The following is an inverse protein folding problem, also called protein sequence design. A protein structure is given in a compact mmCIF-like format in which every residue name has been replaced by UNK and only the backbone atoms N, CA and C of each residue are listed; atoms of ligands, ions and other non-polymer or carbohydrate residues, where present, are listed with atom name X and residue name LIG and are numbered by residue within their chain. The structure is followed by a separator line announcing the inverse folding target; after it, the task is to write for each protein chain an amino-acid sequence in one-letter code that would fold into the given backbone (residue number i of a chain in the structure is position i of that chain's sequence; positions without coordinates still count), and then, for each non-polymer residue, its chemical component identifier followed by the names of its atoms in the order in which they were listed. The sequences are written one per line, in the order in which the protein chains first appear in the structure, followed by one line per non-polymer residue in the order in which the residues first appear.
data_IF_920562242060
#
_entry.id   IF_920562242060
#
_cell.length_a   1.000
_cell.length_b   1.000
_cell.length_c   1.000
_cell.angle_alpha   90.00
_cell.angle_beta   90.00
_cell.angle_gamma   90.00
#
_symmetry.space_group_name_H-M   'P 1'
#
loop_
_entity.id
_entity.type
_entity.pdbx_description
1 polymer ?
#
# COMPACT_ATOMS: atom_id res chain seq x y z
N UNK A 1 -8.34 -9.61 14.45
CA UNK A 1 -6.99 -9.73 14.56
C UNK A 1 -6.22 -10.01 13.63
N UNK A 2 -5.42 -8.70 12.75
CA UNK A 2 -4.50 -9.40 11.85
C UNK A 2 -3.03 -9.57 12.15
N UNK A 3 -2.79 -10.58 12.75
CA UNK A 3 -1.36 -11.43 13.56
C UNK A 3 -0.56 -11.27 12.54
N UNK A 4 -0.16 -10.99 11.40
CA UNK A 4 0.47 -11.09 10.28
C UNK A 4 1.51 -9.85 9.88
N UNK A 5 1.47 -9.05 10.74
CA UNK A 5 2.41 -7.88 10.56
C UNK A 5 3.02 -7.13 11.86
N UNK A 6 4.10 -6.64 11.93
CA UNK A 6 5.12 -5.97 13.27
C UNK A 6 3.98 -4.41 13.57
N UNK A 7 3.66 -4.27 14.61
CA UNK A 7 3.88 -3.07 15.15
C UNK A 7 4.25 -1.61 14.75
N UNK A 8 5.60 -1.39 14.41
CA UNK A 8 6.23 -1.15 13.25
C UNK A 8 6.40 -1.35 11.80
N UNK A 9 6.43 -0.35 11.13
CA UNK A 9 5.81 -1.03 9.66
C UNK A 9 7.84 -0.61 8.77
N UNK A 10 8.44 -1.76 8.80
CA UNK A 10 9.43 -1.62 8.30
C UNK A 10 9.15 -1.76 6.41
N UNK A 11 7.62 -2.24 5.95
CA UNK A 11 7.57 -2.30 4.87
C UNK A 11 6.27 -1.49 4.27
N UNK A 12 6.42 -1.57 2.78
CA UNK A 12 4.73 -1.16 2.30
C UNK A 12 4.69 -2.05 1.30
N UNK A 13 3.09 -2.01 0.81
CA UNK A 13 2.32 -3.00 0.85
C UNK A 13 1.24 -2.23 -0.52
N UNK A 14 1.38 -3.78 -1.74
CA UNK A 14 0.43 -3.13 -3.18
C UNK A 14 -0.86 -3.81 -2.72
N UNK A 15 -1.89 -2.92 -2.31
CA UNK A 15 -3.47 -3.89 -1.99
C UNK A 15 -4.08 -2.99 -2.95
N UNK A 16 -4.42 -4.62 -3.43
CA UNK A 16 -6.03 -4.84 -4.53
C UNK A 16 -6.49 -6.00 -4.63
N UNK A 17 -7.46 -5.95 -5.48
CA UNK A 17 -8.47 -7.24 -5.63
C UNK A 17 -7.70 -8.39 -6.03
N UNK A 18 -8.14 -9.81 -5.56
CA UNK A 18 -7.73 -10.76 -6.72
C UNK A 18 -7.90 -10.76 -7.60
N UNK A 19 -9.30 -10.48 -8.27
CA UNK A 19 -10.09 -10.50 -9.80
C UNK A 19 -8.55 -9.71 -10.47
N UNK A 20 -8.06 -8.60 -9.84
CA UNK A 20 -6.70 -7.97 -11.29
C UNK A 20 -5.65 -8.42 -10.63
N UNK A 21 -5.47 -9.72 -9.91
CA UNK A 21 -3.98 -10.07 -9.60
C UNK A 21 -3.03 -9.86 -10.49
N UNK A 22 -3.15 -10.21 -11.74
CA UNK A 22 -2.38 -9.66 -12.63
C UNK A 22 -1.38 -8.96 -12.70
N UNK A 23 -2.50 -7.69 -12.35
CA UNK A 23 -1.73 -6.11 -12.42
C UNK A 23 -1.09 -5.78 -10.84
N UNK A 24 -2.06 -6.15 -10.30
CA UNK A 24 -1.02 -6.39 -8.94
C UNK A 24 -0.01 -6.42 -8.62
N UNK A 25 0.44 -8.40 -9.19
CA UNK A 25 0.97 -8.65 -9.06
C UNK A 25 2.93 -8.10 -10.18
N UNK A 26 2.12 -7.59 -11.55
CA UNK A 26 2.77 -6.87 -12.12
C UNK A 26 3.49 -5.58 -11.37
N UNK A 27 2.55 -4.67 -10.85
CA UNK A 27 2.96 -3.31 -10.52
C UNK A 27 3.92 -3.99 -8.73
N UNK A 28 3.59 -4.83 -8.33
CA UNK A 28 4.67 -5.58 -6.92
C UNK A 28 5.93 -6.08 -7.27
N UNK A 29 6.01 -6.61 -8.79
CA UNK A 29 7.38 -7.09 -9.20
C UNK A 29 8.31 -6.20 -9.29
N UNK A 30 7.66 -4.64 -9.80
CA UNK A 30 8.38 -3.82 -10.14
C UNK A 30 8.66 -2.55 -9.46
N UNK A 31 7.38 -2.99 -8.66
CA UNK A 31 8.02 -2.02 -7.30
C UNK A 31 9.39 -2.92 -6.60
N UNK A 32 9.51 -3.85 -6.28
CA UNK A 32 10.21 -4.98 -5.49
C UNK A 32 11.43 -4.15 -6.30
N UNK A 33 11.41 -4.29 -7.71
CA UNK A 33 13.16 -4.17 -8.17
C UNK A 33 13.87 -3.27 -7.60
N UNK A 34 14.71 -3.57 -7.51
CA UNK A 34 15.76 -2.53 -6.57
C UNK A 34 15.30 -1.66 -5.24
N UNK A 35 14.38 -2.61 -4.62
CA UNK A 35 13.58 -1.32 -3.54
C UNK A 35 14.36 -1.81 -2.45
N UNK A 36 14.71 -0.53 -1.43
CA UNK A 36 15.31 -0.29 -0.29
C UNK A 36 14.42 -0.39 0.85
N UNK A 37 13.26 -0.82 0.40
CA UNK A 37 11.48 -0.77 1.40
C UNK A 37 11.89 -2.30 1.10
N UNK A 38 11.05 -3.21 2.45
CA UNK A 38 10.52 -4.23 2.01
C UNK A 38 9.33 -4.07 1.93
N UNK A 39 8.63 -4.62 0.16
CA UNK A 39 7.65 -4.24 -0.47
C UNK A 39 6.62 -5.69 -0.46
N UNK A 40 5.65 -5.76 -0.08
CA UNK A 40 4.41 -7.20 0.54
C UNK A 40 3.29 -6.48 -0.54
N UNK A 41 2.44 -7.94 -1.03
CA UNK A 41 1.18 -7.70 -1.95
C UNK A 41 0.15 -8.05 -1.01
N UNK A 42 -0.82 -7.87 -0.83
CA UNK A 42 -2.02 -7.86 -0.21
C UNK A 42 -3.47 -8.20 -1.55
N UNK A 43 -3.24 -9.26 -1.91
CA UNK A 43 -4.33 -9.91 -2.81
C UNK A 43 -5.18 -10.74 -2.60
N UNK A 44 -6.58 -10.11 -2.40
CA UNK A 44 -7.16 -11.07 -1.61
C UNK A 44 -8.76 -10.99 -2.51
N UNK A 45 -9.97 -11.58 -2.24
CA UNK A 45 -10.85 -11.63 -3.01
C UNK A 45 -12.09 -10.77 -1.92
N UNK A 46 -11.73 -10.34 -0.74
CA UNK A 46 -12.30 -9.45 0.17
C UNK A 46 -11.09 -8.58 0.55
N UNK A 47 -11.22 -7.66 0.15
CA UNK A 47 -10.21 -6.40 0.24
C UNK A 47 -11.15 -5.12 1.01
N UNK A 48 -12.41 -5.09 0.39
CA UNK A 48 -13.66 -4.02 0.53
C UNK A 48 -13.76 -3.66 1.50
N UNK A 49 -13.10 -4.09 2.93
CA UNK A 49 -13.14 -4.70 4.54
C UNK A 49 -11.92 -3.25 4.28
N UNK A 50 -11.16 -3.48 5.40
CA UNK A 50 -10.20 -2.38 6.02
C UNK A 50 -9.09 -1.92 4.99
N UNK A 51 -8.71 -2.77 4.10
CA UNK A 51 -7.82 -2.78 2.77
C UNK A 51 -8.74 -1.51 1.42
N UNK A 52 -10.04 -2.18 1.52
CA UNK A 52 -10.78 -1.24 0.33
C UNK A 52 -11.12 -0.04 0.91
N UNK A 53 -10.99 0.66 1.74
CA UNK A 53 -12.00 2.18 2.36
C UNK A 53 -10.83 3.39 1.96
N UNK A 54 -10.61 3.22 1.05
CA UNK A 54 -9.69 4.34 0.47
C UNK A 54 -10.03 4.58 -1.36
N UNK A 55 -9.64 5.45 -1.88
CA UNK A 55 -10.26 6.03 -3.18
C UNK A 55 -10.08 4.88 -4.48
N UNK A 56 -9.49 3.75 -4.55
CA UNK A 56 -9.33 2.71 -5.39
C UNK A 56 -10.29 1.94 -5.54
N UNK A 57 -11.42 2.16 -4.63
CA UNK A 57 -12.44 1.17 -4.51
C UNK A 57 -13.78 1.64 -5.35
N UNK A 58 -13.59 3.07 -5.89
CA UNK A 58 -14.43 3.86 -6.82
C UNK A 58 -14.04 3.22 -8.26
N UNK A 59 -12.57 3.04 -8.39
CA UNK A 59 -12.32 2.60 -9.68
C UNK A 59 -12.81 1.33 -9.88
N UNK A 60 -13.07 0.51 -8.72
CA UNK A 60 -13.35 -1.33 -8.52
C UNK A 60 -14.62 -1.41 -9.07
N UNK A 61 -16.05 -0.35 -8.64
CA UNK A 61 -17.43 -0.35 -8.86
C UNK A 61 -17.29 -0.32 -10.51
N UNK A 62 -16.52 0.21 -10.75
CA UNK A 62 -16.59 0.76 -12.85
C UNK A 62 -15.86 -0.62 -12.96
N UNK A 63 -15.17 -1.51 -12.90
CA UNK A 63 -14.46 -2.88 -12.89
C UNK A 63 -12.78 -2.49 -13.46
N UNK A 64 -12.66 -1.35 -13.62
CA UNK A 64 -11.47 -0.60 -13.41
C UNK A 64 -9.89 -1.64 -12.75
N UNK A 65 -9.13 -1.65 -13.28
CA UNK A 65 -7.80 -2.55 -12.38
C UNK A 65 -7.31 -1.25 -11.60
N UNK A 66 -7.41 -1.33 -10.28
CA UNK A 66 -7.29 -0.23 -9.73
C UNK A 66 -6.18 -0.87 -8.21
N UNK A 67 -5.41 -0.01 -7.15
CA UNK A 67 -4.54 -0.69 -5.91
C UNK A 67 -4.07 0.63 -5.52
N UNK A 68 -3.88 -0.09 -4.12
CA UNK A 68 -3.47 0.87 -2.99
C UNK A 68 -2.01 0.40 -2.79
N UNK A 69 -0.83 1.69 -2.63
CA UNK A 69 -0.02 1.39 -1.76
C UNK A 69 -0.06 1.75 -0.28
N UNK A 70 -0.12 1.33 0.59
CA UNK A 70 0.16 1.61 2.21
C UNK A 70 0.58 0.40 2.99
N UNK A 71 1.29 1.03 4.25
CA UNK A 71 2.28 0.44 5.08
C UNK A 71 0.79 0.21 6.46
N UNK A 72 -0.34 -0.08 5.93
CA UNK A 72 -1.58 -0.19 6.56
C UNK A 72 -1.79 0.85 8.12
N UNK A 73 -1.76 1.97 7.44
CA UNK A 73 -1.41 2.85 8.10
C UNK A 73 -2.16 3.30 9.78
N UNK A 74 -4.27 3.00 9.00
CA UNK A 74 -5.19 3.17 10.09
C UNK A 74 -4.94 2.58 11.47
N UNK A 75 -4.32 1.38 11.14
CA UNK A 75 -3.89 0.39 11.94
C UNK A 75 -2.62 0.78 13.00
N UNK A 76 -1.48 1.18 12.43
CA UNK A 76 -0.41 1.47 13.27
C UNK A 76 -0.27 3.14 14.02
N UNK A 77 -0.47 3.81 12.93
CA UNK A 77 -0.55 5.63 13.38
C UNK A 77 -1.45 5.59 14.30
N UNK A 78 -0.61 6.40 15.43
CA UNK A 78 -1.57 6.15 16.70
C UNK A 78 -2.08 7.70 16.60
N UNK A 79 -1.54 8.49 16.03
CA UNK A 79 -1.93 9.98 15.59
C UNK A 79 -3.24 10.00 14.59
N UNK A 80 -3.45 9.12 13.86
CA UNK A 80 -4.20 9.06 12.85
C UNK A 80 -5.30 9.22 13.14
N UNK A 81 -6.19 10.34 11.75
CA UNK A 81 -7.34 11.34 12.02
C UNK A 81 -7.87 12.30 13.60
N UNK A 82 -6.44 11.96 14.56
CA UNK A 82 -5.90 13.25 15.37
C UNK A 82 -5.44 14.35 14.82
N UNK A 83 -5.59 15.69 15.88
CA UNK A 83 -4.62 17.16 15.61
C UNK A 83 -3.09 16.78 15.35
N UNK A 84 -2.47 15.41 16.29
CA UNK A 84 -1.18 15.48 16.50
C UNK A 84 -0.32 14.56 14.89
N UNK A 85 -1.38 14.06 14.27
CA UNK A 85 -0.57 14.05 13.13
C UNK A 85 -0.18 14.77 11.78
N UNK A 86 1.24 15.54 12.34
CA UNK A 86 2.15 16.01 11.86
C UNK A 86 3.36 15.97 11.41
N UNK A 87 3.98 16.58 10.61
CA UNK A 87 5.37 16.32 10.18
C UNK A 87 6.01 15.84 10.99
N UNK A 88 6.10 16.38 12.04
CA UNK A 88 7.35 15.77 13.57
C UNK A 88 7.14 13.79 13.57
N UNK A 89 6.09 13.52 13.12
CA UNK A 89 5.12 12.05 13.33
C UNK A 89 5.56 11.48 12.24
N UNK A 90 6.27 11.70 10.29
CA UNK A 90 6.50 11.68 9.99
C UNK A 90 7.88 10.82 9.73
N UNK A 91 8.19 9.84 8.85
CA UNK A 91 9.50 9.56 8.29
C UNK A 91 9.57 9.38 7.06
N UNK A 92 10.91 10.88 6.94
CA UNK A 92 10.95 11.44 5.35
C UNK A 92 11.97 9.92 4.45
N UNK A 93 12.90 9.42 5.42
CA UNK A 93 13.43 8.52 4.85
C UNK A 93 12.51 7.04 4.36
N UNK A 94 11.90 7.18 5.00
CA UNK A 94 10.96 6.20 4.30
C UNK A 94 9.91 6.26 3.43
N UNK A 95 8.82 7.36 3.26
CA UNK A 95 8.26 7.73 2.28
C UNK A 95 9.12 7.85 1.69
N UNK A 96 10.26 8.69 1.21
CA UNK A 96 11.51 8.74 -0.29
C UNK A 96 11.38 7.23 -0.53
N UNK A 97 11.57 5.98 -0.35
CA UNK A 97 12.00 4.84 -0.42
C UNK A 97 10.48 4.03 -1.40
N UNK A 98 9.84 4.72 -0.36
CA UNK A 98 7.99 4.64 -1.07
C UNK A 98 7.83 5.31 -2.56
N UNK A 99 7.94 6.19 -2.60
CA UNK A 99 7.82 7.43 -3.68
C UNK A 99 9.04 6.31 -5.06
N UNK A 100 10.24 5.98 -4.54
CA UNK A 100 10.95 5.76 -5.42
C UNK A 100 10.97 4.29 -6.31
N UNK A 101 10.10 3.74 -5.33
CA UNK A 101 9.80 2.35 -5.90
C UNK A 101 8.42 2.52 -6.46
N UNK A 102 7.78 2.90 -6.16
CA UNK A 102 6.36 3.63 -6.98
C UNK A 102 7.12 4.33 -8.10
N UNK A 103 7.44 5.07 -7.93
CA UNK A 103 8.07 5.60 -9.33
C UNK A 103 8.85 4.93 -10.67
N UNK A 104 9.31 3.74 -9.63
CA UNK A 104 10.08 2.91 -10.41
C UNK A 104 9.35 1.52 -11.10
N UNK A 105 8.45 1.81 -10.80
CA UNK A 105 6.93 0.79 -10.95
C UNK A 105 6.06 1.55 -12.14
N UNK A 106 5.75 2.37 -12.10
CA UNK A 106 5.11 3.50 -13.11
C UNK A 106 5.62 4.04 -14.40
N UNK A 107 7.14 3.93 -14.44
CA UNK A 107 7.93 4.05 -15.34
C UNK A 107 7.72 3.12 -16.43
N UNK A 108 7.82 1.57 -15.95
CA UNK A 108 8.08 0.03 -16.32
C UNK A 108 6.40 -0.40 -16.34
N UNK A 109 5.58 0.27 -16.47
CA UNK A 109 4.54 -0.64 -16.36
C UNK A 109 3.42 -1.00 -17.29
#
# INVERSE_FOLDING_TARGET
MLVAYPKKATFIAVVGKQKYHAFNQKVFELMKTNAEIDVQIIDHPIVESLAGMSDQRSYWEFDIPALMINDTSFLRNPHYHQMSDDIDTLSFEHMQRVVTCTYNSLINL
#
